data_IF_301015197345
#
_entry.id   IF_301015197345
#
_cell.length_a   1.000
_cell.length_b   1.000
_cell.length_c   1.000
_cell.angle_alpha   90.00
_cell.angle_beta   90.00
_cell.angle_gamma   90.00
#
_symmetry.space_group_name_H-M   'P 1'
#
loop_
_entity.id
_entity.type
_entity.pdbx_description
1 polymer ?
#
# COMPACT_ATOMS: atom_id res chain seq x y z
N UNK A 1 8.38 -1.77 -9.88
CA UNK A 1 8.97 -2.92 -8.87
C UNK A 1 8.31 -3.57 -8.30
N UNK A 2 8.00 -4.14 -7.48
CA UNK A 2 7.32 -5.22 -6.23
C UNK A 2 6.03 -5.70 -7.19
N UNK A 3 5.50 -5.73 -8.42
CA UNK A 3 4.15 -6.39 -8.75
C UNK A 3 2.84 -6.23 -7.73
N UNK A 4 2.81 -4.83 -6.97
CA UNK A 4 1.46 -4.24 -6.48
C UNK A 4 0.32 -4.17 -7.31
N UNK A 5 0.10 -5.25 -8.78
CA UNK A 5 -1.32 -4.59 -9.20
C UNK A 5 -1.02 -5.84 -10.41
N UNK A 6 -2.21 -6.43 -10.61
CA UNK A 6 -3.05 -7.58 -11.50
C UNK A 6 -4.01 -7.39 -11.99
N UNK A 7 -5.14 -7.46 -11.42
CA UNK A 7 -6.49 -6.55 -12.45
C UNK A 7 -6.67 -4.91 -12.62
N UNK A 8 -6.08 -4.58 -10.95
CA UNK A 8 -5.97 -3.29 -11.42
C UNK A 8 -7.47 -2.46 -10.89
N UNK A 9 -8.34 -3.09 -10.43
CA UNK A 9 -9.43 -2.74 -10.10
C UNK A 9 -8.85 -1.90 -8.45
N UNK A 10 -8.43 -1.99 -7.54
CA UNK A 10 -8.01 -1.65 -6.22
C UNK A 10 -7.38 -0.96 -6.24
N UNK A 11 -6.23 -0.79 -7.34
CA UNK A 11 -4.97 -0.20 -7.57
C UNK A 11 -5.56 1.90 -7.49
N UNK A 12 -6.47 2.27 -7.92
CA UNK A 12 -6.34 3.59 -7.29
C UNK A 12 -6.56 3.91 -5.88
N UNK A 13 -7.50 3.14 -4.90
CA UNK A 13 -7.84 3.13 -3.73
C UNK A 13 -6.43 3.16 -2.92
N UNK A 14 -5.79 1.72 -3.14
CA UNK A 14 -4.71 1.70 -2.78
C UNK A 14 -3.68 2.76 -2.45
N UNK A 15 -3.42 3.16 -3.77
CA UNK A 15 -2.44 4.40 -3.57
C UNK A 15 -3.02 5.75 -3.22
N UNK A 16 -4.15 6.12 -3.07
CA UNK A 16 -4.79 6.90 -2.26
C UNK A 16 -4.85 6.92 -0.72
N UNK A 17 -4.86 5.81 -0.88
CA UNK A 17 -5.19 5.39 0.95
C UNK A 17 -3.27 5.62 1.47
N UNK A 18 -2.58 4.99 0.55
CA UNK A 18 -1.25 4.68 0.95
C UNK A 18 -0.52 6.02 0.86
N UNK A 19 -0.80 6.93 -0.39
CA UNK A 19 -0.34 8.56 -0.45
C UNK A 19 -1.20 8.97 1.32
N UNK A 20 -2.21 8.86 1.53
CA UNK A 20 -2.48 9.10 3.09
C UNK A 20 -1.53 9.23 3.89
N UNK A 21 -1.34 7.93 4.47
CA UNK A 21 -0.24 7.39 4.87
C UNK A 21 0.69 8.07 5.64
N UNK A 22 1.36 7.96 4.15
CA UNK A 22 2.43 8.80 3.75
C UNK A 22 2.93 10.00 3.97
N UNK A 23 1.86 10.67 4.13
CA UNK A 23 2.06 11.73 4.25
C UNK A 23 1.79 12.29 5.53
N UNK A 24 1.15 11.27 6.37
CA UNK A 24 0.95 11.43 7.88
C UNK A 24 2.04 10.91 8.86
N UNK A 25 2.89 10.30 8.18
CA UNK A 25 3.66 9.25 8.78
C UNK A 25 4.50 8.64 7.89
N UNK A 26 5.54 9.76 7.59
CA UNK A 26 6.85 8.67 6.07
C UNK A 26 7.40 7.90 6.43
N UNK A 27 7.91 7.45 8.03
CA UNK A 27 8.12 6.15 8.28
C UNK A 27 7.44 4.92 8.66
N UNK A 28 6.04 4.75 8.50
CA UNK A 28 5.10 3.33 8.74
C UNK A 28 6.07 2.47 8.92
N UNK A 29 5.65 1.40 10.35
CA UNK A 29 6.12 0.49 10.08
C UNK A 29 4.79 -1.04 9.08
N UNK A 30 5.44 -1.86 9.19
CA UNK A 30 4.81 -2.71 8.18
C UNK A 30 3.03 -3.38 8.62
N UNK A 31 3.02 -3.45 10.09
CA UNK A 31 2.00 -3.53 10.74
C UNK A 31 0.83 -2.27 10.65
N UNK A 32 1.80 -0.89 10.45
CA UNK A 32 0.57 0.23 10.36
C UNK A 32 0.10 0.36 9.03
N UNK A 33 1.01 -0.25 7.93
CA UNK A 33 0.44 -0.25 6.92
C UNK A 33 -0.34 -0.97 6.20
N UNK A 34 -0.51 -2.51 7.24
CA UNK A 34 -1.79 -3.28 7.20
C UNK A 34 -2.80 -2.99 7.35
N UNK A 35 -2.92 -2.11 8.71
CA UNK A 35 -4.17 -1.49 9.54
C UNK A 35 -4.90 -0.66 8.42
N UNK A 36 -3.89 0.69 7.82
CA UNK A 36 -4.49 1.83 7.30
C UNK A 36 -4.78 1.33 5.63
N UNK A 37 -4.27 -0.26 5.39
CA UNK A 37 -5.14 -0.78 4.04
C UNK A 37 -6.14 -1.18 4.14
N UNK A 38 -6.24 -1.63 5.60
CA UNK A 38 -7.35 -2.68 5.92
C UNK A 38 -9.10 -2.16 5.02
N UNK A 39 -9.18 -1.20 4.94
CA UNK A 39 -10.22 -0.85 4.33
C UNK A 39 -10.34 -0.91 2.23
N UNK A 40 -8.98 -1.47 2.03
CA UNK A 40 -9.28 -1.61 0.43
C UNK A 40 -9.17 -3.24 0.17
N UNK A 41 -10.16 -3.22 -0.10
CA UNK A 41 -10.08 -4.80 -0.60
C UNK A 41 -9.61 -5.27 -1.76
N UNK A 42 -8.37 -6.04 -1.68
CA UNK A 42 -8.19 -6.75 -3.17
C UNK A 42 -8.02 -8.51 -3.20
N UNK A 43 -8.76 -8.88 -4.07
CA UNK A 43 -8.59 -10.46 -4.43
C UNK A 43 -7.59 -11.06 -4.95
N UNK A 44 -7.20 -9.79 -5.68
CA UNK A 44 -5.51 -10.47 -6.97
C UNK A 44 -4.12 -10.28 -6.33
N UNK A 45 -4.20 -9.79 -5.68
CA UNK A 45 -2.82 -9.86 -5.21
C UNK A 45 -2.33 -10.32 -3.95
N UNK A 46 -3.05 -10.46 -2.80
CA UNK A 46 -3.29 -10.82 -1.92
C UNK A 46 -2.01 -10.28 -0.37
N UNK A 47 -2.28 -8.68 -1.01
CA UNK A 47 -1.81 -7.60 -0.04
C UNK A 47 -0.01 -7.64 -0.08
N UNK A 48 0.56 -8.88 0.39
CA UNK A 48 1.84 -8.67 0.54
C UNK A 48 2.93 -7.85 -0.75
N UNK A 49 2.36 -8.09 -1.71
CA UNK A 49 3.25 -7.25 -3.10
C UNK A 49 2.69 -5.82 -2.78
N UNK A 50 1.65 -5.30 -2.43
CA UNK A 50 1.21 -3.70 -2.18
C UNK A 50 1.93 -3.02 -0.69
N UNK A 51 1.64 -4.19 0.44
CA UNK A 51 2.26 -3.30 0.94
C UNK A 51 4.13 -3.00 1.27
N UNK A 52 4.92 -4.73 0.32
CA UNK A 52 6.33 -4.02 -0.27
C UNK A 52 6.22 -2.58 -1.04
N UNK A 53 5.11 -2.87 -1.45
CA UNK A 53 5.57 -1.44 -2.29
C UNK A 53 5.32 0.14 -1.94
N UNK A 54 4.12 -0.06 -0.70
CA UNK A 54 4.12 0.82 0.13
C UNK A 54 5.33 1.22 0.98
N UNK A 55 5.89 0.41 1.88
CA UNK A 55 7.06 0.43 2.62
C UNK A 55 8.04 0.94 1.62
N UNK A 56 8.39 0.52 0.69
CA UNK A 56 9.67 1.05 -0.29
C UNK A 56 9.38 2.49 -1.13
N UNK A 57 8.07 3.05 -1.04
CA UNK A 57 7.92 4.10 -2.04
C UNK A 57 8.03 5.44 0.11
N UNK A 58 8.01 4.22 0.97
CA UNK A 58 8.19 5.64 2.61
C UNK A 58 10.11 5.50 2.34
N UNK A 59 10.49 5.08 1.82
CA UNK A 59 12.05 4.88 1.99
C UNK A 59 13.28 5.76 0.75
N UNK A 60 11.77 6.20 -0.09
CA UNK A 60 12.05 6.89 -1.33
C UNK A 60 11.60 8.69 -0.86
N UNK A 61 11.27 9.04 0.09
CA UNK A 61 10.60 9.87 0.58
C UNK A 61 11.69 10.67 1.50
#
# INVERSE_FOLDING_TARGET
EHFAVQCGYCTPGMIMTAKALLDENPKPTEEQVKEYLCGNLCRCTGYTKIIEAVLAAADKM
#
